data_IF_809544495857
#
_entry.id   IF_809544495857
#
_cell.length_a   1.000
_cell.length_b   1.000
_cell.length_c   1.000
_cell.angle_alpha   90.00
_cell.angle_beta   90.00
_cell.angle_gamma   90.00
#
_symmetry.space_group_name_H-M   'P 1'
#
loop_
_entity.id
_entity.type
_entity.pdbx_description
1 polymer ?
#
# COMPACT_ATOMS: atom_id res chain seq x y z
N UNK A 1 13.49 59.51 11.57
CA UNK A 1 14.04 58.77 12.37
C UNK A 1 14.21 57.46 11.78
N UNK A 2 14.48 57.26 10.94
CA UNK A 2 14.58 56.47 10.00
C UNK A 2 16.07 56.21 9.40
N UNK A 3 16.63 54.86 9.91
CA UNK A 3 18.10 54.53 9.50
C UNK A 3 18.60 53.90 11.37
N UNK A 4 17.97 53.49 11.77
CA UNK A 4 18.86 52.82 12.94
C UNK A 4 18.88 51.42 12.21
N UNK A 5 20.05 50.68 11.63
CA UNK A 5 20.29 49.46 11.28
C UNK A 5 20.22 48.41 12.50
N UNK A 6 19.90 47.41 12.59
CA UNK A 6 20.15 46.61 13.69
C UNK A 6 20.75 45.81 13.73
N UNK A 7 22.43 46.32 14.99
CA UNK A 7 23.30 45.91 15.43
C UNK A 7 23.15 44.69 15.89
N UNK A 8 22.52 43.30 15.74
CA UNK A 8 22.67 42.10 16.40
C UNK A 8 23.92 41.35 15.27
N UNK A 9 24.45 40.52 16.38
CA UNK A 9 25.87 39.27 16.15
C UNK A 9 25.39 38.91 15.65
N UNK A 10 23.69 38.45 14.99
CA UNK A 10 23.38 37.46 14.36
C UNK A 10 23.27 38.19 12.47
N UNK A 11 23.64 39.59 12.32
CA UNK A 11 23.22 40.23 11.00
C UNK A 11 24.67 39.95 9.98
N UNK A 12 25.76 40.12 10.76
CA UNK A 12 27.17 40.06 10.46
C UNK A 12 27.34 38.36 9.61
N UNK A 13 26.70 37.32 10.51
CA UNK A 13 26.79 36.21 9.88
C UNK A 13 25.80 35.50 8.46
N UNK A 14 25.03 36.42 8.87
CA UNK A 14 23.45 36.23 8.02
C UNK A 14 24.27 37.03 6.35
N UNK A 15 25.27 38.27 6.65
CA UNK A 15 25.93 39.01 5.75
C UNK A 15 26.63 37.91 4.76
N UNK A 16 27.67 37.56 5.70
CA UNK A 16 28.35 36.49 5.45
C UNK A 16 28.21 35.43 4.43
N UNK A 17 26.78 34.98 5.24
CA UNK A 17 26.49 33.59 4.35
C UNK A 17 25.84 33.67 3.31
N UNK A 18 25.13 35.24 2.60
CA UNK A 18 24.53 36.20 1.23
C UNK A 18 25.91 36.38 0.41
N UNK A 19 26.18 36.16 -0.58
CA UNK A 19 26.97 36.30 -1.62
C UNK A 19 26.60 37.99 -2.06
N UNK A 20 27.15 39.14 -1.34
CA UNK A 20 26.22 40.13 -2.35
C UNK A 20 27.15 40.00 -3.83
N UNK A 21 28.11 39.00 -4.19
CA UNK A 21 28.47 39.73 -5.12
C UNK A 21 27.76 39.14 -6.77
N UNK A 22 27.12 38.65 -6.58
CA UNK A 22 26.20 37.70 -7.62
C UNK A 22 24.68 39.11 -8.10
N UNK A 23 24.39 39.73 -7.03
CA UNK A 23 23.24 40.87 -7.41
C UNK A 23 23.85 42.23 -7.93
N UNK A 24 25.19 42.34 -8.62
CA UNK A 24 25.74 43.59 -9.05
C UNK A 24 25.59 43.15 -10.70
N UNK A 25 25.28 42.11 -11.05
CA UNK A 25 25.72 41.73 -12.30
C UNK A 25 24.95 40.09 -12.84
N UNK A 26 23.58 40.44 -13.43
CA UNK A 26 22.94 39.32 -13.90
C UNK A 26 20.90 39.74 -13.98
N UNK A 27 20.83 40.44 -15.16
CA UNK A 27 19.96 39.91 -15.59
C UNK A 27 19.34 39.25 -15.75
N UNK A 28 18.05 38.17 -15.57
CA UNK A 28 17.17 37.00 -16.19
C UNK A 28 17.45 36.06 -16.33
N UNK A 29 16.88 34.90 -15.52
CA UNK A 29 16.30 33.70 -16.10
C UNK A 29 17.33 32.54 -15.02
N UNK A 30 17.19 32.46 -14.11
CA UNK A 30 17.61 30.98 -13.69
C UNK A 30 16.79 30.95 -12.54
N UNK A 31 15.57 30.25 -11.70
CA UNK A 31 15.19 30.40 -10.12
C UNK A 31 15.78 28.96 -9.89
N UNK A 32 16.36 28.16 -10.69
CA UNK A 32 16.14 26.66 -9.54
C UNK A 32 18.05 26.46 -9.40
N UNK A 33 18.70 27.23 -9.57
CA UNK A 33 20.36 27.38 -8.70
C UNK A 33 20.29 27.89 -7.67
N UNK A 34 19.41 27.97 -6.56
CA UNK A 34 19.24 28.49 -5.41
C UNK A 34 19.99 27.46 -4.52
N UNK A 35 21.20 27.39 -3.83
CA UNK A 35 21.84 26.29 -2.97
C UNK A 35 21.89 24.86 -3.35
N UNK A 36 22.75 24.30 -4.58
CA UNK A 36 23.14 22.88 -4.26
C UNK A 36 23.88 22.84 -2.99
N UNK A 37 24.43 22.62 -2.09
CA UNK A 37 25.70 22.56 -0.87
C UNK A 37 26.13 21.17 -1.57
N UNK A 38 27.16 21.22 -2.78
CA UNK A 38 27.73 20.41 -2.56
C UNK A 38 28.72 19.57 -1.33
N UNK A 39 27.88 18.48 -0.75
CA UNK A 39 28.77 17.82 -0.17
C UNK A 39 29.83 16.68 -0.80
N UNK A 40 30.97 16.91 -0.75
CA UNK A 40 32.40 16.31 -1.70
C UNK A 40 32.74 15.17 -1.38
N UNK A 41 32.03 14.58 -0.25
CA UNK A 41 31.89 13.21 0.12
C UNK A 41 30.43 12.68 0.75
N UNK A 42 29.85 11.68 0.40
CA UNK A 42 28.83 11.47 0.89
C UNK A 42 28.87 9.47 1.50
N UNK A 43 30.31 9.73 1.36
CA UNK A 43 30.49 8.32 2.05
C UNK A 43 30.42 8.17 3.93
N UNK A 44 28.95 8.10 4.69
CA UNK A 44 29.36 7.73 5.61
C UNK A 44 30.95 6.74 6.43
N UNK A 45 31.78 7.51 7.12
CA UNK A 45 32.43 6.40 7.40
C UNK A 45 31.56 4.97 8.30
N UNK A 46 31.85 3.98 8.03
CA UNK A 46 30.99 2.88 8.45
C UNK A 46 31.06 2.76 9.90
N UNK A 47 29.99 2.04 10.43
CA UNK A 47 29.65 2.13 11.70
C UNK A 47 30.82 1.90 12.88
N UNK A 48 32.12 1.09 12.54
CA UNK A 48 33.02 1.59 13.45
C UNK A 48 34.44 2.45 13.00
N UNK A 49 33.87 3.69 12.27
CA UNK A 49 35.37 4.22 12.04
C UNK A 49 35.07 5.96 12.86
N UNK A 50 34.13 5.61 14.23
CA UNK A 50 33.93 6.97 14.79
C UNK A 50 35.29 7.50 15.27
N UNK A 51 36.05 8.88 15.02
CA UNK A 51 37.44 8.99 16.16
C UNK A 51 36.93 8.39 17.41
N UNK A 52 38.30 7.54 18.23
CA UNK A 52 38.28 7.48 19.52
C UNK A 52 38.56 8.57 20.12
N UNK A 53 37.10 9.03 20.90
CA UNK A 53 37.09 10.13 21.06
C UNK A 53 38.49 10.07 22.73
N UNK A 54 39.47 10.85 22.38
CA UNK A 54 40.87 10.69 23.60
C UNK A 54 40.20 11.26 24.87
N UNK A 55 38.93 11.93 25.13
CA UNK A 55 38.77 11.82 26.23
C UNK A 55 37.26 11.26 26.94
N UNK A 56 37.66 10.29 27.25
CA UNK A 56 36.78 9.07 27.89
C UNK A 56 37.03 8.79 28.96
N UNK A 57 36.23 9.50 30.07
CA UNK A 57 36.64 8.95 31.51
C UNK A 57 36.58 7.54 31.78
N UNK A 58 37.83 7.02 32.52
CA UNK A 58 37.43 5.26 33.36
C UNK A 58 36.21 4.81 33.40
N UNK A 59 35.31 5.82 34.11
CA UNK A 59 34.13 5.03 34.61
C UNK A 59 32.90 4.98 33.27
N UNK A 60 33.55 6.07 32.54
CA UNK A 60 32.96 6.23 31.11
C UNK A 60 33.20 4.49 30.27
N UNK A 61 34.56 4.25 30.22
CA UNK A 61 34.74 3.32 29.64
C UNK A 61 34.24 1.61 30.23
N UNK A 62 34.27 2.02 31.58
CA UNK A 62 33.62 1.03 32.05
C UNK A 62 32.09 0.67 31.98
N UNK A 63 31.42 1.59 31.88
CA UNK A 63 29.81 1.92 31.82
C UNK A 63 29.83 1.25 30.04
N UNK A 64 30.78 1.53 28.99
CA UNK A 64 30.75 0.94 27.60
C UNK A 64 31.05 -0.78 27.66
N UNK A 65 32.15 -0.75 28.62
CA UNK A 65 32.02 -2.56 28.66
C UNK A 65 31.01 -3.18 29.67
N UNK A 66 30.03 -2.23 29.98
CA UNK A 66 28.96 -3.45 30.91
C UNK A 66 27.86 -3.89 29.90
N UNK A 67 28.08 -5.47 30.04
CA UNK A 67 27.02 -6.40 29.38
C UNK A 67 25.83 -5.52 29.03
N UNK A 68 25.51 -4.41 29.81
CA UNK A 68 23.76 -4.24 29.41
C UNK A 68 24.15 -2.87 28.25
N UNK A 69 25.13 -2.17 28.46
CA UNK A 69 25.85 -0.88 26.99
C UNK A 69 26.10 -1.92 25.80
N UNK A 70 26.50 -3.13 25.70
CA UNK A 70 27.32 -4.17 24.94
C UNK A 70 26.05 -4.43 24.13
N UNK A 71 24.80 -5.24 24.77
CA UNK A 71 23.87 -5.30 24.69
C UNK A 71 22.82 -4.61 24.07
N UNK A 72 23.11 -3.32 23.90
CA UNK A 72 22.25 -1.87 23.61
C UNK A 72 22.44 -1.78 22.47
N UNK A 73 24.03 -1.13 22.41
CA UNK A 73 24.93 -0.32 21.54
C UNK A 73 26.01 -1.31 20.88
N UNK A 74 26.24 -2.35 21.31
CA UNK A 74 26.93 -3.47 20.48
C UNK A 74 26.92 -3.46 19.16
N UNK A 75 27.29 -4.44 18.78
CA UNK A 75 27.20 -5.13 17.32
C UNK A 75 26.04 -6.61 17.20
N UNK A 76 25.00 -6.13 16.58
CA UNK A 76 23.94 -7.05 16.79
C UNK A 76 25.01 -8.39 16.67
N UNK A 77 24.57 -9.57 17.29
CA UNK A 77 25.65 -10.68 16.84
C UNK A 77 24.38 -11.43 15.13
N UNK A 78 25.43 -11.63 13.97
CA UNK A 78 24.73 -12.29 13.51
C UNK A 78 24.58 -13.87 13.11
N UNK A 79 23.14 -14.03 12.56
CA UNK A 79 22.67 -16.19 12.85
C UNK A 79 23.36 -16.42 11.46
N UNK A 80 24.44 -17.51 11.93
CA UNK A 80 25.25 -18.12 10.56
C UNK A 80 24.55 -19.77 10.87
N UNK A 81 24.66 -20.28 9.79
CA UNK A 81 23.63 -20.85 9.10
C UNK A 81 25.14 -22.21 8.56
N UNK A 82 25.67 -23.18 9.13
CA UNK A 82 26.70 -24.41 8.65
C UNK A 82 26.24 -25.31 7.44
N UNK A 83 26.63 -25.25 6.42
CA UNK A 83 26.43 -25.91 5.36
C UNK A 83 26.91 -27.70 5.55
N UNK A 84 26.60 -28.30 4.80
CA UNK A 84 26.86 -29.94 4.79
C UNK A 84 28.68 -30.28 4.82
N UNK A 85 29.45 -28.80 3.84
CA UNK A 85 31.04 -28.97 4.28
C UNK A 85 30.96 -28.12 5.22
N UNK A 86 30.39 -27.81 6.38
CA UNK A 86 30.63 -27.43 7.62
C UNK A 86 31.42 -25.91 7.46
N UNK A 87 30.84 -25.08 5.97
CA UNK A 87 31.34 -23.81 6.02
C UNK A 87 29.86 -23.01 6.71
N UNK A 88 30.33 -21.87 7.46
CA UNK A 88 29.59 -21.02 7.81
C UNK A 88 28.79 -19.88 7.05
N UNK A 89 27.51 -20.06 6.45
CA UNK A 89 26.87 -18.52 5.55
C UNK A 89 26.29 -17.89 6.66
N UNK A 90 25.68 -16.80 6.41
CA UNK A 90 24.99 -15.85 6.80
C UNK A 90 23.81 -16.48 6.94
N UNK A 91 22.60 -15.92 7.44
CA UNK A 91 20.88 -16.28 6.89
C UNK A 91 20.76 -15.78 5.32
N UNK A 92 21.00 -14.37 5.48
CA UNK A 92 20.93 -13.30 4.71
C UNK A 92 21.91 -13.30 3.29
N UNK A 93 22.50 -13.92 3.16
CA UNK A 93 23.71 -13.49 2.42
C UNK A 93 23.65 -13.13 0.82
N UNK A 94 23.85 -12.04 0.49
CA UNK A 94 23.30 -11.57 -0.77
C UNK A 94 24.54 -12.33 -1.89
N UNK A 95 23.77 -13.10 -2.40
CA UNK A 95 24.28 -13.84 -3.76
C UNK A 95 24.53 -13.13 -5.01
N UNK A 96 25.65 -13.37 -5.52
CA UNK A 96 26.11 -12.67 -6.74
C UNK A 96 24.92 -13.03 -7.87
N UNK A 97 24.68 -12.36 -8.71
CA UNK A 97 23.49 -12.45 -9.89
C UNK A 97 24.62 -13.76 -10.78
N UNK A 98 25.60 -14.25 -11.21
CA UNK A 98 26.11 -14.46 -11.98
C UNK A 98 26.57 -16.09 -10.87
N UNK A 99 26.42 -16.13 -9.92
CA UNK A 99 26.54 -17.03 -8.93
C UNK A 99 25.47 -18.09 -9.14
N UNK A 100 24.27 -17.25 -8.87
CA UNK A 100 22.74 -17.64 -8.72
C UNK A 100 22.21 -18.04 -10.18
N UNK A 101 22.49 -17.37 -11.13
CA UNK A 101 22.21 -17.22 -12.73
C UNK A 101 23.12 -18.13 -13.52
N UNK A 102 23.30 -18.75 -13.90
CA UNK A 102 23.98 -19.08 -15.03
C UNK A 102 23.85 -18.52 -16.24
N UNK A 103 22.76 -18.14 -16.87
CA UNK A 103 22.65 -17.21 -18.10
C UNK A 103 21.22 -16.19 -17.81
N UNK A 104 21.04 -15.72 -18.63
CA UNK A 104 19.89 -14.88 -18.95
C UNK A 104 18.73 -15.59 -19.09
N UNK A 105 18.38 -16.97 -19.31
CA UNK A 105 17.41 -18.04 -19.88
C UNK A 105 16.59 -18.07 -18.69
N UNK A 106 18.00 -18.67 -17.40
CA UNK A 106 17.38 -18.95 -15.81
C UNK A 106 17.26 -17.86 -15.63
N UNK A 107 16.98 -16.42 -15.65
CA UNK A 107 16.49 -14.90 -14.74
C UNK A 107 15.14 -14.96 -15.48
N UNK A 108 15.02 -15.36 -16.85
CA UNK A 108 13.50 -15.39 -16.98
C UNK A 108 12.72 -16.50 -16.89
N UNK A 109 13.29 -17.45 -16.73
CA UNK A 109 12.45 -18.53 -16.02
C UNK A 109 12.45 -18.46 -14.60
N UNK A 110 13.00 -18.20 -13.76
CA UNK A 110 13.48 -17.39 -12.35
C UNK A 110 11.75 -16.44 -12.62
N UNK A 111 12.04 -15.22 -13.18
CA UNK A 111 10.72 -14.48 -13.43
C UNK A 111 9.18 -14.76 -14.00
N UNK A 112 9.26 -15.90 -14.89
CA UNK A 112 8.34 -16.58 -15.30
C UNK A 112 7.51 -17.39 -13.93
N UNK A 113 8.62 -17.76 -13.12
CA UNK A 113 7.49 -18.38 -12.06
C UNK A 113 7.08 -17.71 -10.95
N UNK A 114 8.01 -16.84 -10.64
CA UNK A 114 8.03 -15.57 -9.66
C UNK A 114 6.64 -15.21 -10.05
N UNK A 115 6.23 -14.37 -11.26
CA UNK A 115 4.62 -14.19 -12.23
C UNK A 115 3.99 -15.06 -12.00
N UNK A 116 3.99 -16.25 -12.43
CA UNK A 116 2.66 -17.15 -11.96
C UNK A 116 2.75 -17.41 -10.15
N UNK A 117 3.36 -17.46 -9.44
CA UNK A 117 3.08 -17.64 -7.66
C UNK A 117 2.91 -16.47 -7.49
N UNK A 118 2.78 -14.68 -8.38
CA UNK A 118 2.23 -13.91 -7.38
C UNK A 118 0.61 -14.00 -8.56
N UNK A 119 0.10 -14.23 -9.69
CA UNK A 119 -0.50 -14.62 -10.23
C UNK A 119 -1.51 -15.13 -9.11
N UNK A 120 -1.02 -16.39 -9.11
CA UNK A 120 -1.76 -17.67 -8.25
C UNK A 120 -2.32 -16.69 -6.76
N UNK A 121 -1.68 -16.38 -5.97
CA UNK A 121 -1.81 -15.47 -5.11
C UNK A 121 -2.98 -14.54 -4.94
N UNK A 122 -3.07 -13.75 -6.15
CA UNK A 122 -3.82 -12.93 -6.63
C UNK A 122 -5.01 -13.48 -6.65
N UNK A 123 -4.93 -14.47 -7.33
CA UNK A 123 -6.73 -15.47 -7.89
C UNK A 123 -6.74 -15.78 -6.60
N UNK A 124 -5.89 -16.41 -5.47
CA UNK A 124 -6.61 -16.82 -4.08
C UNK A 124 -7.17 -15.64 -3.45
N UNK A 125 -6.58 -14.36 -3.22
CA UNK A 125 -6.75 -13.15 -2.87
C UNK A 125 -8.50 -12.56 -3.43
N UNK A 126 -8.35 -13.23 -4.51
CA UNK A 126 -9.68 -12.89 -5.83
C UNK A 126 -10.78 -13.55 -5.14
N UNK A 127 -10.64 -14.83 -5.12
CA UNK A 127 -11.80 -16.02 -4.48
C UNK A 127 -11.71 -16.07 -3.07
N UNK A 128 -11.15 -15.22 -2.16
CA UNK A 128 -11.54 -15.07 -0.88
C UNK A 128 -12.02 -13.76 -0.44
N UNK A 129 -12.14 -12.43 -1.53
CA UNK A 129 -12.67 -11.07 -1.44
C UNK A 129 -14.46 -11.89 -1.69
N UNK A 130 -14.63 -12.55 -2.91
CA UNK A 130 -15.53 -12.97 -3.41
C UNK A 130 -16.26 -13.76 -2.70
N UNK A 131 -16.02 -14.71 -1.81
CA UNK A 131 -16.72 -15.23 -0.74
C UNK A 131 -17.08 -14.72 0.23
N UNK A 132 -16.08 -13.75 0.63
CA UNK A 132 -16.17 -12.67 1.67
C UNK A 132 -17.92 -11.28 1.18
N UNK A 133 -17.49 -11.52 0.00
CA UNK A 133 -18.96 -10.84 -0.70
C UNK A 133 -20.23 -11.16 -0.90
N UNK A 134 -20.15 -12.37 -1.11
CA UNK A 134 -21.53 -13.43 -1.13
C UNK A 134 -21.94 -13.31 0.53
N UNK A 135 -21.04 -13.84 1.26
CA UNK A 135 -20.78 -14.26 2.46
C UNK A 135 -21.68 -12.36 3.50
N UNK A 136 -21.87 -11.67 3.08
CA UNK A 136 -21.65 -10.46 3.90
C UNK A 136 -23.33 -10.14 3.30
N UNK A 137 -23.63 -10.77 2.09
CA UNK A 137 -24.76 -10.55 0.90
C UNK A 137 -26.04 -11.50 1.86
N UNK A 138 -25.16 -12.87 1.85
CA UNK A 138 -25.88 -13.98 2.51
C UNK A 138 -26.80 -13.48 4.14
N UNK A 139 -25.71 -12.94 4.66
CA UNK A 139 -25.95 -12.66 6.36
C UNK A 139 -27.04 -11.18 6.24
N UNK A 140 -26.57 -10.60 5.20
CA UNK A 140 -27.56 -9.34 5.29
C UNK A 140 -29.18 -9.86 5.13
N UNK A 141 -29.26 -10.63 3.76
CA UNK A 141 -30.19 -11.54 3.27
C UNK A 141 -30.86 -12.14 4.64
N UNK A 142 -30.12 -13.15 5.10
CA UNK A 142 -30.77 -13.76 6.65
C UNK A 142 -30.99 -12.49 7.59
N UNK A 143 -30.38 -11.23 8.26
CA UNK A 143 -31.21 -10.69 8.96
C UNK A 143 -31.91 -9.67 8.37
N UNK A 144 -32.11 -9.15 6.98
CA UNK A 144 -33.20 -8.68 6.69
C UNK A 144 -34.76 -9.88 7.18
N UNK A 145 -34.36 -10.98 7.05
CA UNK A 145 -35.80 -12.36 6.86
C UNK A 145 -35.81 -12.41 8.30
N UNK A 146 -34.92 -12.46 9.13
CA UNK A 146 -35.34 -12.41 10.80
C UNK A 146 -35.84 -11.23 11.28
N UNK A 147 -35.38 -9.91 10.97
CA UNK A 147 -35.85 -8.59 11.30
C UNK A 147 -37.55 -8.45 11.06
N UNK A 148 -37.67 -9.22 9.82
CA UNK A 148 -39.19 -9.21 9.12
C UNK A 148 -40.07 -10.41 9.91
N UNK A 149 -39.41 -10.97 9.91
CA UNK A 149 -39.69 -12.24 11.04
C UNK A 149 -40.29 -11.83 12.36
N UNK A 150 -39.07 -11.26 13.18
CA UNK A 150 -39.28 -10.87 14.33
C UNK A 150 -40.59 -9.22 14.71
N UNK A 151 -40.51 -8.52 13.33
CA UNK A 151 -41.53 -7.63 13.24
C UNK A 151 -43.06 -8.37 12.93
N UNK A 152 -42.96 -8.99 12.10
CA UNK A 152 -44.10 -9.39 11.99
C UNK A 152 -44.88 -10.54 12.96
N UNK A 153 -43.62 -11.21 14.60
CA UNK A 153 -44.28 -11.71 15.49
C UNK A 153 -44.36 -10.61 16.95
N UNK A 154 -43.94 -9.51 16.37
CA UNK A 154 -44.59 -8.58 17.05
C UNK A 154 -45.28 -7.82 17.33
N UNK A 155 -46.00 -7.52 16.16
CA UNK A 155 -47.49 -7.01 15.32
C UNK A 155 -48.29 -7.94 15.81
N UNK A 156 -48.08 -9.19 16.20
CA UNK A 156 -49.01 -9.94 17.21
C UNK A 156 -48.74 -9.59 19.01
N UNK A 157 -48.84 -8.69 19.21
CA UNK A 157 -47.87 -8.30 20.71
C UNK A 157 -49.00 -7.39 21.35
N UNK A 158 -50.11 -6.40 21.34
CA UNK A 158 -50.65 -5.61 21.50
C UNK A 158 -52.65 -6.09 21.40
N UNK A 159 -52.73 -7.21 21.94
CA UNK A 159 -54.23 -7.48 21.53
C UNK A 159 -54.76 -8.89 21.87
N UNK A 160 -54.12 -9.60 22.46
CA UNK A 160 -55.47 -11.18 23.53
C UNK A 160 -54.33 -12.16 22.93
N UNK A 161 -54.03 -13.10 24.23
CA UNK A 161 -53.45 -14.20 24.33
C UNK A 161 -54.52 -15.60 23.73
N UNK A 162 -53.98 -15.54 22.50
CA UNK A 162 -54.81 -16.79 22.01
C UNK A 162 -53.46 -18.07 21.46
N UNK A 163 -53.22 -18.57 22.69
CA UNK A 163 -52.76 -20.00 22.11
C UNK A 163 -53.26 -20.44 21.48
N UNK A 164 -52.92 -20.56 19.94
CA UNK A 164 -53.34 -21.19 18.84
C UNK A 164 -52.10 -22.75 18.78
N UNK A 165 -52.83 -23.96 20.04
CA UNK A 165 -52.52 -25.21 19.28
C UNK A 165 -53.35 -25.70 18.12
N UNK A 166 -52.64 -25.85 16.64
CA UNK A 166 -53.29 -26.45 15.61
C UNK A 166 -53.74 -27.77 15.96
N UNK A 167 -55.03 -27.86 15.99
CA UNK A 167 -55.70 -28.73 15.48
C UNK A 167 -55.88 -29.21 14.65
N UNK A 168 -56.30 -30.73 14.07
CA UNK A 168 -56.61 -30.71 12.44
C UNK A 168 -57.86 -29.94 12.15
N UNK A 169 -58.02 -29.33 11.02
CA UNK A 169 -58.90 -28.52 10.28
C UNK A 169 -59.57 -29.89 9.37
N UNK A 170 -60.97 -30.24 9.69
CA UNK A 170 -61.56 -30.89 8.53
C UNK A 170 -61.72 -30.12 7.20
N UNK A 171 -61.85 -31.08 6.19
CA UNK A 171 -61.61 -30.61 5.10
C UNK A 171 -62.92 -29.21 4.78
N UNK A 172 -62.93 -28.17 4.39
CA UNK A 172 -63.80 -27.65 3.30
C UNK A 172 -63.55 -25.82 3.28
N UNK A 173 -62.84 -25.42 3.20
CA UNK A 173 -62.51 -23.68 2.09
C UNK A 173 -61.68 -23.90 1.06
N UNK A 174 -62.11 -23.23 0.19
CA UNK A 174 -62.17 -23.57 -1.10
C UNK A 174 -61.15 -22.39 -1.22
N UNK A 175 -59.94 -22.33 -0.66
CA UNK A 175 -58.84 -21.38 -1.02
C UNK A 175 -57.86 -22.47 -2.39
N UNK A 176 -58.40 -22.22 -3.83
CA UNK A 176 -57.68 -22.74 -4.53
C UNK A 176 -56.28 -21.73 -4.31
N UNK A 177 -54.77 -21.75 -3.77
CA UNK A 177 -53.53 -21.13 -4.12
C UNK A 177 -53.29 -21.36 -5.46
N UNK A 178 -53.57 -20.26 -6.36
CA UNK A 178 -52.78 -20.07 -7.61
C UNK A 178 -51.56 -20.74 -8.15
N UNK A 179 -51.70 -21.56 -8.90
CA UNK A 179 -50.64 -22.47 -9.18
C UNK A 179 -49.68 -21.59 -9.74
N UNK A 180 -48.97 -21.05 -8.69
CA UNK A 180 -47.70 -20.17 -9.71
C UNK A 180 -46.29 -21.32 -10.20
N UNK A 181 -46.84 -21.57 -10.93
CA UNK A 181 -45.58 -22.57 -11.58
C UNK A 181 -44.53 -22.31 -11.98
N UNK A 182 -43.68 -22.10 -11.19
CA UNK A 182 -42.15 -21.79 -10.56
C UNK A 182 -41.99 -22.74 -11.83
N UNK A 183 -40.83 -22.08 -12.68
CA UNK A 183 -39.98 -23.00 -13.65
C UNK A 183 -39.11 -23.89 -12.24
N UNK A 184 -38.76 -25.00 -12.06
CA UNK A 184 -37.88 -25.82 -11.70
C UNK A 184 -36.47 -25.38 -12.69
N UNK A 185 -35.94 -24.47 -12.55
CA UNK A 185 -35.13 -23.80 -13.52
C UNK A 185 -33.81 -24.65 -12.71
N UNK A 186 -33.58 -25.50 -13.10
CA UNK A 186 -32.19 -26.17 -13.52
C UNK A 186 -31.50 -25.54 -14.62
N UNK A 187 -30.29 -24.96 -14.30
CA UNK A 187 -29.32 -24.67 -15.38
C UNK A 187 -29.80 -23.07 -16.41
N UNK A 188 -28.63 -22.51 -16.66
CA UNK A 188 -28.17 -21.33 -17.24
C UNK A 188 -29.35 -20.57 -17.39
N UNK A 189 -28.96 -19.52 -16.79
CA UNK A 189 -29.92 -17.90 -17.00
C UNK A 189 -28.46 -17.18 -17.08
N UNK A 190 -28.04 -17.36 -18.35
CA UNK A 190 -27.22 -17.63 -19.85
C UNK A 190 -27.30 -16.00 -20.68
N UNK A 191 -28.62 -15.34 -20.39
CA UNK A 191 -29.63 -14.68 -21.26
C UNK A 191 -30.46 -13.34 -20.58
N UNK A 192 -29.83 -13.05 -19.09
CA UNK A 192 -30.20 -11.82 -18.56
C UNK A 192 -29.49 -10.57 -19.24
N UNK A 193 -30.30 -9.88 -19.78
CA UNK A 193 -30.31 -8.74 -20.30
C UNK A 193 -29.36 -7.68 -19.83
N UNK A 194 -28.20 -7.17 -20.41
CA UNK A 194 -27.38 -6.53 -19.67
C UNK A 194 -27.75 -5.55 -18.72
N UNK A 195 -27.93 -5.40 -17.25
CA UNK A 195 -28.19 -4.45 -16.33
C UNK A 195 -27.72 -3.05 -17.19
N UNK A 196 -28.87 -1.77 -17.15
CA UNK A 196 -28.46 -0.67 -17.83
C UNK A 196 -27.42 0.05 -17.32
N UNK A 197 -26.42 0.51 -18.31
CA UNK A 197 -24.86 0.91 -17.38
C UNK A 197 -25.27 1.79 -16.76
N UNK A 198 -24.68 2.13 -15.76
CA UNK A 198 -24.76 2.84 -14.37
C UNK A 198 -24.10 3.98 -14.68
N UNK A 199 -24.94 5.61 -14.77
CA UNK A 199 -24.20 6.35 -15.34
C UNK A 199 -23.38 6.91 -14.41
N UNK A 200 -22.02 6.90 -15.08
CA UNK A 200 -20.88 7.25 -14.10
C UNK A 200 -20.82 8.77 -13.21
N UNK A 201 -20.90 8.55 -12.10
CA UNK A 201 -20.44 9.52 -11.25
C UNK A 201 -19.52 9.75 -11.71
N UNK A 202 -19.46 11.00 -12.01
CA UNK A 202 -18.13 12.36 -12.50
C UNK A 202 -16.63 11.68 -11.39
N UNK A 203 -15.87 10.17 -11.66
CA UNK A 203 -14.96 10.17 -11.33
C UNK A 203 -13.97 10.22 -11.93
N UNK A 204 -13.00 11.70 -11.56
CA UNK A 204 -12.02 12.23 -12.23
C UNK A 204 -11.48 11.52 -13.33
N UNK A 205 -11.26 11.85 -14.64
CA UNK A 205 -10.80 11.02 -15.43
C UNK A 205 -9.52 10.55 -15.34
N UNK A 206 -9.32 9.17 -15.06
CA UNK A 206 -8.14 8.92 -14.92
C UNK A 206 -7.91 8.71 -16.37
N UNK A 207 -6.92 9.55 -17.74
CA UNK A 207 -6.42 9.41 -18.45
C UNK A 207 -5.89 8.36 -19.05
N UNK A 208 -6.39 7.29 -19.82
CA UNK A 208 -5.32 6.57 -20.47
C UNK A 208 -3.65 6.80 -20.66
N UNK A 209 -3.05 6.60 -19.83
CA UNK A 209 -1.98 7.37 -19.66
C UNK A 209 -0.83 7.00 -20.74
N UNK A 210 -1.17 5.84 -21.49
CA UNK A 210 -0.43 5.53 -22.99
C UNK A 210 -0.42 6.04 -24.11
N UNK A 211 -2.27 6.62 -24.17
CA UNK A 211 -2.44 7.05 -25.45
C UNK A 211 -2.20 8.93 -25.65
N UNK A 212 -1.88 9.47 -24.37
CA UNK A 212 -1.64 10.70 -24.13
C UNK A 212 -0.16 10.82 -23.78
N UNK A 213 0.77 9.84 -23.97
CA UNK A 213 2.27 9.73 -23.57
C UNK A 213 2.82 10.15 -25.35
N UNK A 214 1.95 9.05 -26.43
CA UNK A 214 2.45 9.49 -27.73
C UNK A 214 2.50 10.63 -28.05
N UNK A 215 0.66 11.41 -28.02
CA UNK A 215 0.40 12.46 -28.40
C UNK A 215 1.15 13.84 -27.84
N UNK A 216 1.84 13.70 -26.74
CA UNK A 216 2.47 14.62 -26.12
C UNK A 216 4.01 14.55 -26.39
N UNK A 217 4.72 13.10 -26.97
CA UNK A 217 6.14 13.42 -27.39
C UNK A 217 5.80 13.94 -29.03
N UNK A 218 4.57 13.68 -29.15
CA UNK A 218 4.88 14.07 -31.18
C UNK A 218 4.42 15.65 -30.81
N UNK A 219 3.41 16.29 -30.06
CA UNK A 219 3.38 17.76 -29.86
C UNK A 219 5.04 18.18 -28.99
N UNK A 220 5.79 17.50 -28.34
CA UNK A 220 6.67 18.15 -28.12
C UNK A 220 7.96 18.14 -29.40
N UNK A 221 8.34 17.23 -30.05
CA UNK A 221 9.02 16.82 -31.08
C UNK A 221 8.68 17.97 -31.99
N UNK A 222 6.95 18.56 -32.08
CA UNK A 222 6.61 19.78 -33.25
C UNK A 222 6.89 20.89 -32.56
N UNK A 223 7.04 21.31 -31.09
CA UNK A 223 7.58 22.38 -30.47
C UNK A 223 9.53 22.14 -31.12
N UNK A 224 9.69 21.49 -30.22
CA UNK A 224 11.77 21.53 -30.79
C UNK A 224 11.98 21.97 -32.68
N UNK A 225 10.89 21.20 -33.37
CA UNK A 225 11.18 21.57 -34.57
C UNK A 225 11.26 22.83 -35.06
N UNK A 226 10.22 23.52 -34.43
CA UNK A 226 9.51 24.77 -34.58
C UNK A 226 10.89 26.13 -33.99
N UNK A 227 11.68 26.00 -33.84
CA UNK A 227 12.31 27.08 -33.36
C UNK A 227 13.74 26.92 -34.00
#
# INVERSE_FOLDING_TARGET
MFERKNQSILSEHYTKLVDHSIDRNQDADSEDDFITLKRADHDLPGDGELPESEFTSKRKVKMAMSKKAIAKSGPKGNKLVFDEDGLAHEIYELKTTNEVFRGADDIKEAGRKFAEGERGKMQEADVVDKAEAKEKKREKKRKRKEREKEEMGHDDGEGMPMTTTLAPVEDGDGYVSPDFDLPSESEDDLDAAPPPPKRAKAQSRKRDVDSDLEEEEQLALQFLRSR
#
